data_IF_989082725316
#
_entry.id   IF_989082725316
#
_cell.length_a   1.000
_cell.length_b   1.000
_cell.length_c   1.000
_cell.angle_alpha   90.00
_cell.angle_beta   90.00
_cell.angle_gamma   90.00
#
_symmetry.space_group_name_H-M   'P 1'
#
loop_
_entity.id
_entity.type
_entity.pdbx_description
1 polymer ?
#
# COMPACT_ATOMS: atom_id res chain seq x y z
N UNK A 1 -5.77 -11.90 -13.02
CA UNK A 1 -5.40 -10.55 -13.50
C UNK A 1 -5.12 -9.52 -12.91
N UNK A 2 -3.53 -9.03 -12.64
CA UNK A 2 -3.72 -7.87 -12.26
C UNK A 2 -4.37 -6.40 -12.19
N UNK A 3 -5.00 -6.55 -13.54
CA UNK A 3 -6.57 -5.79 -13.82
C UNK A 3 -8.15 -6.52 -13.90
N UNK A 4 -8.97 -5.88 -13.10
CA UNK A 4 -10.27 -6.49 -13.18
C UNK A 4 -10.84 -5.01 -13.62
N UNK A 5 -12.25 -5.22 -14.36
CA UNK A 5 -13.37 -4.08 -14.85
C UNK A 5 -14.54 -4.75 -14.12
N UNK A 6 -15.24 -3.73 -13.68
CA UNK A 6 -16.44 -4.00 -12.94
C UNK A 6 -18.10 -3.17 -13.71
N UNK A 7 -18.66 -3.32 -13.64
CA UNK A 7 -19.81 -2.45 -14.15
C UNK A 7 -20.71 -1.93 -12.76
N UNK A 8 -21.22 -0.62 -12.87
CA UNK A 8 -22.20 0.02 -11.63
C UNK A 8 -23.09 -1.22 -11.03
N UNK A 9 -23.33 -2.50 -11.37
CA UNK A 9 -23.91 -3.37 -10.46
C UNK A 9 -22.88 -4.49 -10.07
N UNK A 10 -21.43 -4.30 -10.18
CA UNK A 10 -20.53 -4.30 -9.54
C UNK A 10 -20.15 -5.72 -10.45
N UNK A 11 -21.34 -5.83 -11.69
CA UNK A 11 -20.59 -7.22 -12.97
C UNK A 11 -19.20 -7.56 -13.46
N UNK A 12 -18.80 -8.78 -13.25
CA UNK A 12 -17.16 -8.37 -13.77
C UNK A 12 -17.53 -8.09 -15.53
N UNK A 13 -17.00 -7.70 -15.59
CA UNK A 13 -16.27 -7.49 -17.13
C UNK A 13 -15.36 -7.76 -17.88
N UNK A 14 -15.22 -8.68 -19.08
CA UNK A 14 -14.23 -8.64 -19.41
C UNK A 14 -13.40 -8.53 -20.82
N UNK A 15 -12.16 -8.19 -21.06
CA UNK A 15 -11.36 -7.40 -21.82
C UNK A 15 -10.39 -8.74 -22.30
N UNK A 16 -9.79 -8.54 -22.89
CA UNK A 16 -8.53 -8.93 -23.76
C UNK A 16 -7.41 -8.00 -23.85
N UNK A 17 -6.27 -8.68 -23.15
CA UNK A 17 -4.75 -7.53 -22.92
C UNK A 17 -4.21 -8.92 -23.69
N UNK A 18 -3.16 -8.48 -24.82
CA UNK A 18 -2.64 -8.82 -25.75
C UNK A 18 -0.89 -8.98 -25.73
N UNK A 19 0.05 -9.66 -25.83
CA UNK A 19 1.52 -9.20 -25.80
C UNK A 19 1.69 -9.50 -27.72
N UNK A 20 2.18 -8.60 -28.32
CA UNK A 20 2.92 -9.08 -29.63
C UNK A 20 4.48 -9.03 -29.38
N UNK A 21 5.07 -9.93 -30.30
CA UNK A 21 6.34 -10.46 -30.25
C UNK A 21 7.67 -9.33 -30.27
N UNK A 22 7.04 -8.15 -30.82
CA UNK A 22 7.91 -7.09 -30.49
C UNK A 22 8.17 -6.05 -29.34
N UNK A 23 6.83 -6.56 -28.42
CA UNK A 23 7.11 -6.14 -27.04
C UNK A 23 5.76 -5.42 -26.94
N UNK A 24 5.04 -4.90 -27.69
CA UNK A 24 3.72 -4.20 -27.41
C UNK A 24 2.63 -4.59 -27.16
N UNK A 25 2.37 -4.08 -26.27
CA UNK A 25 0.78 -4.35 -25.40
C UNK A 25 -0.51 -3.80 -26.32
N UNK A 26 -1.93 -4.22 -26.39
CA UNK A 26 -3.12 -4.05 -26.71
C UNK A 26 -3.65 -4.63 -25.97
N UNK A 27 -4.69 -4.16 -26.15
CA UNK A 27 -6.12 -4.18 -25.41
C UNK A 27 -7.73 -4.01 -26.25
N UNK A 28 -8.08 -5.15 -26.29
CA UNK A 28 -9.23 -5.22 -26.69
C UNK A 28 -10.77 -5.87 -26.03
N UNK A 29 -11.88 -4.28 -25.59
CA UNK A 29 -12.68 -4.55 -24.80
C UNK A 29 -13.69 -5.83 -25.49
N UNK A 30 -13.59 -6.33 -26.52
CA UNK A 30 -14.29 -7.50 -27.02
C UNK A 30 -16.18 -6.45 -27.03
N UNK A 31 -17.46 -7.55 -27.49
CA UNK A 31 -18.30 -6.91 -27.50
C UNK A 31 -19.31 -7.71 -26.11
N UNK A 32 -19.35 -6.07 -25.30
CA UNK A 32 -20.53 -6.73 -24.07
C UNK A 32 -21.83 -6.91 -24.20
N UNK A 33 -22.59 -7.98 -23.54
CA UNK A 33 -23.81 -8.08 -23.49
C UNK A 33 -24.79 -6.75 -23.54
N UNK A 34 -24.35 -5.72 -23.06
CA UNK A 34 -24.95 -4.19 -22.03
C UNK A 34 -23.93 -3.57 -22.43
N UNK A 35 -24.32 -2.17 -22.30
CA UNK A 35 -23.81 -0.89 -22.10
C UNK A 35 -23.44 -0.70 -20.50
N UNK A 36 -22.49 -0.60 -20.10
CA UNK A 36 -22.40 -0.25 -18.39
C UNK A 36 -22.65 1.19 -18.88
N UNK A 37 -23.64 2.03 -17.49
CA UNK A 37 -23.34 3.22 -17.17
C UNK A 37 -22.08 4.14 -17.17
N UNK A 38 -21.04 3.37 -16.38
CA UNK A 38 -20.18 3.58 -15.92
C UNK A 38 -19.21 2.35 -15.46
N UNK A 39 -17.52 2.19 -15.35
CA UNK A 39 -17.21 1.16 -15.00
C UNK A 39 -16.05 1.65 -14.19
N UNK A 40 -15.81 0.46 -12.64
CA UNK A 40 -14.90 0.42 -12.31
C UNK A 40 -13.78 -0.62 -12.24
N UNK A 41 -12.57 0.33 -12.59
CA UNK A 41 -10.90 -0.61 -12.83
C UNK A 41 -10.31 -0.45 -11.49
N UNK A 42 -9.77 -1.55 -11.38
CA UNK A 42 -9.01 -2.36 -10.31
C UNK A 42 -7.74 -2.70 -10.48
N UNK A 43 -7.25 -2.14 -10.39
CA UNK A 43 -5.56 -1.91 -11.19
C UNK A 43 -4.68 -1.92 -9.68
N UNK A 44 -3.63 -3.21 -9.95
CA UNK A 44 -2.53 -3.81 -8.96
C UNK A 44 -1.49 -3.93 -10.14
N UNK A 45 -0.93 -3.03 -9.68
CA UNK A 45 0.30 -2.48 -11.01
C UNK A 45 1.63 -3.06 -10.25
N UNK A 46 2.17 -3.90 -11.28
CA UNK A 46 3.22 -4.88 -10.48
C UNK A 46 4.44 -5.15 -11.16
N UNK A 47 4.15 -4.31 -12.70
CA UNK A 47 4.99 -3.93 -13.72
C UNK A 47 4.59 -2.69 -15.02
N UNK A 48 5.88 -2.66 -15.44
CA UNK A 48 5.86 -1.38 -16.81
C UNK A 48 4.68 -1.87 -17.92
N UNK A 49 4.14 -3.22 -18.02
CA UNK A 49 3.36 -4.09 -19.00
C UNK A 49 1.75 -3.95 -18.37
N UNK A 50 1.83 -3.88 -17.34
CA UNK A 50 0.68 -3.86 -16.71
C UNK A 50 -0.01 -2.21 -16.40
N UNK A 51 1.02 -1.32 -16.10
CA UNK A 51 0.99 0.43 -16.62
C UNK A 51 0.71 0.29 -17.68
N UNK A 52 1.06 -0.12 -18.66
CA UNK A 52 0.22 0.36 -20.07
C UNK A 52 -0.53 -0.84 -20.29
N UNK A 53 -1.37 -1.52 -20.14
CA UNK A 53 -2.20 -2.27 -20.23
C UNK A 53 -3.83 -1.28 -19.44
N UNK A 54 -3.26 -0.91 -18.31
CA UNK A 54 -4.32 0.10 -17.73
C UNK A 54 -4.24 1.34 -18.56
N UNK A 55 -3.49 1.66 -19.48
CA UNK A 55 -3.44 3.07 -20.29
C UNK A 55 -4.31 2.93 -21.40
N UNK A 56 -3.53 1.40 -22.10
CA UNK A 56 -4.80 1.41 -23.33
C UNK A 56 -6.10 0.70 -22.74
N UNK A 57 -6.45 -0.13 -21.34
CA UNK A 57 -7.89 -0.39 -21.45
C UNK A 57 -8.57 0.67 -20.78
N UNK A 58 -8.24 2.70 -20.36
CA UNK A 58 -8.10 3.70 -20.41
C UNK A 58 -9.25 4.60 -21.46
N UNK A 59 -7.57 4.07 -22.55
CA UNK A 59 -8.16 4.84 -23.82
C UNK A 59 -9.53 4.06 -24.75
N UNK A 60 -9.32 2.72 -24.59
CA UNK A 60 -10.37 2.04 -24.99
C UNK A 60 -11.63 2.09 -24.27
N UNK A 61 -12.04 2.27 -23.24
CA UNK A 61 -13.18 2.76 -22.59
C UNK A 61 -13.37 4.17 -22.92
N UNK A 62 -12.71 5.32 -22.96
CA UNK A 62 -12.30 6.81 -23.27
C UNK A 62 -12.97 6.83 -24.79
N UNK A 63 -11.98 6.12 -25.62
CA UNK A 63 -13.22 6.03 -27.22
C UNK A 63 -14.54 5.11 -27.18
N UNK A 64 -14.90 4.13 -26.24
CA UNK A 64 -16.79 4.01 -26.04
C UNK A 64 -17.39 4.96 -25.50
N UNK A 65 -16.94 6.41 -25.27
CA UNK A 65 -17.55 7.66 -23.92
C UNK A 65 -17.92 6.69 -22.63
N UNK A 66 -17.23 5.64 -22.02
CA UNK A 66 -17.74 5.08 -20.96
C UNK A 66 -16.96 5.60 -20.07
N UNK A 67 -17.99 6.60 -18.39
CA UNK A 67 -17.57 6.97 -17.64
C UNK A 67 -16.56 5.83 -16.61
N UNK A 68 -15.62 6.01 -16.01
CA UNK A 68 -14.43 5.14 -15.15
C UNK A 68 -14.12 5.39 -14.17
N UNK A 69 -14.02 4.83 -13.59
CA UNK A 69 -13.30 5.22 -12.16
C UNK A 69 -12.62 3.93 -11.96
N UNK A 70 -11.22 4.29 -10.87
CA UNK A 70 -10.02 3.82 -10.89
C UNK A 70 -9.85 3.54 -9.30
N UNK A 71 -9.70 2.49 -8.74
CA UNK A 71 -8.84 1.78 -7.92
C UNK A 71 -7.51 1.18 -7.64
N UNK A 72 -6.42 2.44 -7.31
CA UNK A 72 -4.86 1.91 -7.38
C UNK A 72 -4.69 1.24 -5.80
N UNK A 73 -4.46 0.00 -5.49
CA UNK A 73 -4.14 -0.39 -4.36
C UNK A 73 -2.94 0.25 -3.89
N UNK A 74 -2.71 -0.21 -4.85
CA UNK A 74 -0.76 0.79 -4.82
C UNK A 74 -0.36 1.45 -5.95
N UNK A 75 0.12 2.77 -5.57
CA UNK A 75 0.05 3.61 -6.84
C UNK A 75 1.69 3.23 -7.27
N UNK A 76 1.97 2.97 -8.44
CA UNK A 76 3.14 3.00 -9.03
C UNK A 76 3.64 4.50 -8.84
N UNK A 77 5.27 3.89 -8.53
CA UNK A 77 6.09 4.78 -8.89
C UNK A 77 6.07 5.75 -7.25
N UNK A 78 5.33 5.79 -6.05
CA UNK A 78 4.70 6.39 -5.30
C UNK A 78 6.51 6.80 -4.67
N UNK A 79 7.47 6.01 -3.97
CA UNK A 79 8.78 6.53 -3.52
C UNK A 79 9.26 7.04 -4.43
N UNK A 80 9.29 7.66 -5.55
CA UNK A 80 9.71 8.93 -6.56
C UNK A 80 9.10 9.66 -6.39
N UNK A 81 8.53 10.45 -5.52
CA UNK A 81 8.38 11.39 -5.16
C UNK A 81 9.15 12.92 -5.39
N UNK A 82 10.34 12.75 -5.81
CA UNK A 82 11.12 13.95 -5.48
C UNK A 82 12.22 13.82 -6.06
N UNK A 83 13.34 14.71 -6.90
CA UNK A 83 14.27 14.37 -7.01
C UNK A 83 15.46 14.42 -6.13
N UNK A 84 16.34 13.36 -6.39
CA UNK A 84 17.55 13.33 -4.98
C UNK A 84 18.65 14.09 -5.69
N UNK A 85 18.89 13.72 -6.92
CA UNK A 85 19.99 14.24 -7.60
C UNK A 85 19.80 14.46 -8.70
N UNK A 86 20.44 15.58 -9.30
CA UNK A 86 20.29 16.49 -10.67
C UNK A 86 20.60 14.97 -11.30
N UNK A 87 19.35 15.41 -12.98
CA UNK A 87 19.14 14.12 -13.95
C UNK A 87 18.58 12.68 -13.56
N UNK A 88 17.87 13.07 -12.34
CA UNK A 88 17.06 11.85 -12.44
C UNK A 88 15.89 12.39 -12.19
N UNK A 89 14.87 11.07 -12.69
CA UNK A 89 13.49 11.48 -13.36
C UNK A 89 12.68 11.48 -12.04
N UNK A 90 11.78 12.45 -11.98
CA UNK A 90 10.48 12.33 -11.13
C UNK A 90 9.39 11.77 -11.79
N UNK A 91 9.58 10.07 -11.16
CA UNK A 91 8.94 9.25 -11.65
C UNK A 91 7.20 9.47 -11.25
N UNK A 92 6.69 10.12 -10.49
CA UNK A 92 5.65 10.19 -9.53
C UNK A 92 4.60 11.02 -10.26
N UNK A 93 5.68 12.18 -10.84
CA UNK A 93 4.91 13.30 -11.88
C UNK A 93 4.31 12.46 -13.30
N UNK A 94 5.40 12.08 -13.87
CA UNK A 94 5.18 11.48 -15.12
C UNK A 94 4.56 10.58 -15.04
N UNK A 95 3.89 9.55 -13.89
CA UNK A 95 2.43 8.30 -13.95
C UNK A 95 1.89 9.28 -13.80
N UNK A 96 1.53 10.02 -12.69
CA UNK A 96 0.40 10.90 -12.17
C UNK A 96 0.09 12.00 -13.83
N UNK A 97 0.98 12.40 -14.47
CA UNK A 97 0.35 13.24 -15.82
C UNK A 97 -0.42 12.01 -17.01
N UNK A 98 0.15 11.04 -16.77
CA UNK A 98 0.08 10.06 -17.90
C UNK A 98 -1.43 9.75 -17.32
N UNK A 99 -1.88 9.44 -16.06
CA UNK A 99 -3.23 9.00 -15.34
C UNK A 99 -4.29 9.97 -15.39
N UNK A 100 -3.74 11.14 -15.51
CA UNK A 100 -4.65 12.31 -15.74
C UNK A 100 -5.37 12.24 -17.01
N UNK A 101 -4.46 12.01 -18.21
CA UNK A 101 -4.79 12.06 -19.73
C UNK A 101 -6.25 11.44 -19.73
N UNK A 102 -6.35 9.97 -18.82
CA UNK A 102 -7.79 9.54 -18.76
C UNK A 102 -8.66 10.05 -18.61
N UNK A 103 -8.83 11.10 -17.45
CA UNK A 103 -10.32 11.78 -17.01
C UNK A 103 -11.28 10.99 -16.22
N UNK A 104 -10.25 10.36 -15.59
CA UNK A 104 -11.08 9.12 -14.55
C UNK A 104 -12.06 10.09 -13.72
N UNK A 105 -13.32 10.17 -13.40
CA UNK A 105 -14.50 10.37 -12.43
C UNK A 105 -13.91 10.83 -10.92
N UNK A 106 -13.38 9.49 -10.52
CA UNK A 106 -12.39 9.47 -8.89
C UNK A 106 -11.11 8.71 -9.38
N UNK A 107 -10.47 8.70 -8.78
CA UNK A 107 -8.87 7.60 -8.20
C UNK A 107 -9.14 7.54 -7.00
N UNK A 108 -9.62 6.19 -6.75
CA UNK A 108 -9.03 5.75 -5.09
C UNK A 108 -7.52 5.24 -4.82
N UNK A 109 -6.71 5.67 -4.11
CA UNK A 109 -5.32 5.19 -3.56
C UNK A 109 -5.16 4.82 -2.11
N UNK A 110 -4.85 3.82 -1.92
CA UNK A 110 -4.93 3.20 -0.79
C UNK A 110 -3.62 3.59 -0.10
N UNK A 111 -3.47 4.37 1.14
CA UNK A 111 -2.72 4.54 1.94
C UNK A 111 -1.08 4.74 1.10
N UNK A 112 -1.48 6.45 0.36
CA UNK A 112 -0.50 6.90 -0.39
C UNK A 112 0.48 7.05 0.53
N UNK A 113 1.86 6.76 -0.29
CA UNK A 113 3.20 6.77 0.24
C UNK A 113 3.27 8.78 0.90
N UNK A 114 2.94 9.08 0.42
CA UNK A 114 2.98 10.82 0.59
C UNK A 114 1.85 11.53 0.30
N UNK A 115 1.09 13.18 0.43
CA UNK A 115 0.49 13.56 0.09
C UNK A 115 0.73 14.60 -1.72
N UNK A 116 1.88 13.83 -1.76
CA UNK A 116 2.24 14.61 -3.36
C UNK A 116 1.15 13.66 -4.58
N UNK A 117 1.33 12.07 -4.02
CA UNK A 117 0.33 11.86 -4.83
C UNK A 117 -0.63 12.20 -4.98
N UNK A 118 -1.46 12.66 -3.78
CA UNK A 118 -2.93 13.11 -3.96
C UNK A 118 -2.87 14.43 -4.74
N UNK A 119 -1.95 15.39 -4.53
CA UNK A 119 -2.12 16.50 -5.23
C UNK A 119 -1.46 15.91 -6.73
N UNK A 120 -1.03 15.31 -7.02
CA UNK A 120 -0.93 15.33 -8.61
C UNK A 120 -1.53 14.61 -9.33
N UNK A 121 -2.50 13.32 -8.79
CA UNK A 121 -3.41 13.12 -9.61
C UNK A 121 -4.68 13.30 -9.35
N UNK A 122 -5.20 13.71 -10.76
CA UNK A 122 -6.57 14.41 -10.27
C UNK A 122 -7.69 14.02 -9.71
N UNK A 123 -8.53 14.07 -9.42
CA UNK A 123 -9.95 13.73 -8.87
C UNK A 123 -9.51 12.37 -7.93
N UNK A 124 -8.01 12.06 -7.16
CA UNK A 124 -7.91 11.44 -6.18
C UNK A 124 -8.25 11.61 -4.95
N UNK A 125 -8.76 10.30 -4.27
CA UNK A 125 -9.12 9.96 -3.11
C UNK A 125 -8.52 9.18 -1.79
N UNK A 126 -7.47 9.45 -0.87
CA UNK A 126 -7.53 8.55 -0.07
C UNK A 126 -8.17 7.51 1.16
N UNK A 127 -7.83 5.87 0.33
CA UNK A 127 -8.37 5.38 1.10
C UNK A 127 -7.37 4.66 2.99
N UNK A 128 -7.74 5.40 3.57
CA UNK A 128 -7.04 5.36 5.03
C UNK A 128 -6.71 4.37 5.46
N UNK A 129 -5.47 3.43 6.12
CA UNK A 129 -4.65 2.56 6.60
C UNK A 129 -5.76 2.14 7.83
N UNK A 130 -6.89 2.56 8.38
CA UNK A 130 -7.41 2.20 8.96
C UNK A 130 -8.74 1.41 8.49
N UNK A 131 -9.22 2.09 7.05
CA UNK A 131 -10.27 1.32 6.78
C UNK A 131 -10.19 -0.22 6.37
N UNK A 132 -8.82 -0.38 5.82
CA UNK A 132 -7.99 -1.59 5.51
C UNK A 132 -8.31 -2.12 6.80
N UNK A 133 -7.74 -2.17 7.88
CA UNK A 133 -7.27 -2.53 9.35
C UNK A 133 -8.84 -3.08 10.20
N UNK A 134 -10.13 -2.74 9.56
CA UNK A 134 -11.20 -2.71 9.84
C UNK A 134 -11.92 -3.42 9.29
N UNK A 135 -11.24 -4.28 8.27
CA UNK A 135 -11.59 -5.07 8.05
C UNK A 135 -11.24 -7.08 8.67
N UNK A 136 -10.29 -6.54 9.17
CA UNK A 136 -9.36 -7.73 10.60
C UNK A 136 -9.67 -7.71 11.80
N UNK A 137 -11.14 -8.08 12.07
CA UNK A 137 -11.51 -8.44 13.35
C UNK A 137 -10.37 -8.54 14.36
N UNK A 138 -9.52 -9.23 14.29
CA UNK A 138 -8.69 -9.91 15.13
C UNK A 138 -7.11 -8.50 15.17
N UNK A 139 -6.94 -7.56 14.41
CA UNK A 139 -6.32 -7.06 13.94
C UNK A 139 -6.85 -5.66 15.22
N UNK A 140 -7.94 -5.20 14.95
CA UNK A 140 -8.73 -4.85 15.70
C UNK A 140 -9.11 -4.48 16.95
N UNK A 141 -9.29 -5.85 17.69
CA UNK A 141 -9.44 -6.36 18.99
C UNK A 141 -7.97 -6.06 19.52
N UNK A 142 -7.11 -6.06 18.78
CA UNK A 142 -5.83 -5.95 19.00
C UNK A 142 -5.14 -4.42 19.38
N UNK A 143 -5.48 -3.59 18.34
CA UNK A 143 -5.35 -2.19 17.96
C UNK A 143 -6.33 -2.06 19.63
N UNK A 144 -7.87 -1.80 19.79
CA UNK A 144 -8.46 -2.00 20.55
C UNK A 144 -7.70 -1.82 22.41
N UNK A 145 -6.74 -3.30 22.39
CA UNK A 145 -6.68 -3.58 23.89
C UNK A 145 -5.89 -2.70 24.46
N UNK A 146 -6.39 -1.96 25.71
CA UNK A 146 -5.36 -1.08 26.36
C UNK A 146 -4.38 -1.58 27.11
N UNK A 147 -3.47 -2.49 27.03
CA UNK A 147 -2.32 -2.84 26.82
C UNK A 147 -1.56 -2.85 25.53
N UNK A 148 -1.63 -2.67 24.48
CA UNK A 148 -1.47 -1.90 23.03
C UNK A 148 -0.94 -0.38 22.97
N UNK A 149 0.10 -0.09 22.21
CA UNK A 149 0.77 0.75 21.82
C UNK A 149 1.07 0.93 20.51
N UNK A 150 0.58 1.67 19.63
CA UNK A 150 0.73 1.66 18.07
C UNK A 150 1.86 2.28 18.25
N UNK A 151 3.29 1.59 17.02
CA UNK A 151 4.30 2.31 17.06
C UNK A 151 4.92 3.03 15.39
N UNK A 152 4.87 4.06 15.58
CA UNK A 152 5.40 4.65 14.19
C UNK A 152 7.06 4.73 14.25
N UNK A 153 7.31 3.99 13.15
CA UNK A 153 8.66 4.05 13.52
C UNK A 153 9.79 4.73 12.95
N UNK A 154 9.14 6.06 12.38
CA UNK A 154 9.63 7.31 11.92
C UNK A 154 8.99 8.18 11.65
N UNK A 155 9.56 9.54 11.17
CA UNK A 155 8.88 10.80 11.61
C UNK A 155 7.42 10.52 10.35
N UNK A 156 7.87 10.02 9.09
CA UNK A 156 6.97 10.13 8.16
C UNK A 156 5.66 9.18 8.48
N UNK A 157 6.05 8.34 9.00
CA UNK A 157 4.88 7.51 9.95
C UNK A 157 3.65 8.39 10.96
N UNK A 158 4.35 9.25 11.62
CA UNK A 158 3.71 9.73 12.23
C UNK A 158 2.06 9.90 12.31
N UNK A 159 1.47 10.80 11.25
CA UNK A 159 0.60 11.17 11.05
C UNK A 159 -0.70 9.99 10.62
N UNK A 160 0.06 8.92 9.69
CA UNK A 160 -0.81 8.05 9.58
C UNK A 160 -1.12 6.70 10.65
N UNK A 161 0.08 6.82 12.15
CA UNK A 161 -0.26 6.33 12.94
C UNK A 161 -1.51 7.45 13.85
N UNK A 162 -1.06 8.51 14.00
CA UNK A 162 -2.51 9.43 14.76
C UNK A 162 -3.12 9.04 14.02
N UNK A 163 -3.94 8.67 12.48
CA UNK A 163 -5.27 8.70 12.11
C UNK A 163 -5.21 7.60 12.81
N UNK A 164 -4.82 6.33 12.45
CA UNK A 164 -5.08 4.87 12.67
C UNK A 164 -5.74 5.04 14.66
N UNK A 165 -4.64 5.74 15.17
CA UNK A 165 -5.02 6.15 16.24
C UNK A 165 -6.84 6.41 16.72
N UNK A 166 -6.63 7.72 15.94
CA UNK A 166 -7.85 8.45 16.23
C UNK A 166 -8.91 7.79 15.63
N UNK A 167 -9.03 7.19 14.54
CA UNK A 167 -9.76 6.35 14.12
C UNK A 167 -10.26 5.00 15.17
N UNK A 168 -9.10 4.58 15.77
CA UNK A 168 -9.99 3.19 16.51
C UNK A 168 -9.94 3.53 17.99
N UNK A 169 -9.57 4.94 18.52
CA UNK A 169 -9.87 5.32 19.99
C UNK A 169 -8.36 5.21 20.86
N UNK A 170 -7.37 4.30 20.34
CA UNK A 170 -6.21 3.71 20.64
C UNK A 170 -5.27 5.05 20.95
N UNK A 171 -5.19 5.72 22.35
CA UNK A 171 -4.54 7.05 22.35
C UNK A 171 -3.26 6.93 22.94
N UNK A 172 -2.50 5.44 23.20
CA UNK A 172 -0.99 5.01 23.70
C UNK A 172 -0.36 5.07 21.84
N UNK A 173 0.51 5.86 22.09
CA UNK A 173 1.27 6.06 20.59
C UNK A 173 2.47 6.04 21.04
N UNK A 174 3.51 5.30 20.71
CA UNK A 174 4.75 5.31 20.48
C UNK A 174 5.69 6.26 19.53
N UNK A 175 5.99 7.18 19.10
CA UNK A 175 6.98 7.96 18.04
C UNK A 175 8.09 7.63 17.92
N UNK A 176 8.54 6.76 17.63
CA UNK A 176 10.03 6.70 16.80
C UNK A 176 10.95 7.59 16.11
N UNK A 177 12.43 8.14 15.93
CA UNK A 177 12.38 8.73 14.91
C UNK A 177 14.22 8.20 14.98
N UNK A 178 14.69 8.59 13.32
CA UNK A 178 15.68 7.82 12.64
C UNK A 178 16.12 8.90 11.64
N UNK A 179 17.58 8.55 11.66
CA UNK A 179 18.40 9.34 11.22
C UNK A 179 19.12 8.19 9.95
N UNK A 180 19.77 9.02 9.14
CA UNK A 180 19.75 7.96 7.31
C UNK A 180 21.10 8.79 7.35
N UNK A 181 22.46 8.05 6.94
CA UNK A 181 23.26 8.39 6.07
C UNK A 181 23.08 9.19 4.50
N UNK A 182 22.86 10.53 5.19
CA UNK A 182 22.39 10.65 2.99
C UNK A 182 23.03 9.94 2.13
N UNK A 183 24.65 10.11 2.04
CA UNK A 183 25.15 9.02 1.00
C UNK A 183 25.42 7.56 1.18
N UNK A 184 24.93 6.84 2.27
CA UNK A 184 24.86 5.38 1.87
C UNK A 184 23.48 5.40 2.41
N UNK A 185 22.48 5.79 2.90
CA UNK A 185 21.60 5.93 2.92
C UNK A 185 21.21 4.41 4.77
N UNK A 186 22.58 3.88 4.62
CA UNK A 186 22.34 3.20 6.09
C UNK A 186 21.86 3.74 7.44
N UNK A 187 21.35 3.64 8.42
CA UNK A 187 20.34 4.05 9.66
C UNK A 187 21.93 4.37 10.32
N UNK A 188 22.21 5.12 10.89
CA UNK A 188 22.90 5.35 11.78
C UNK A 188 22.37 5.99 13.37
N UNK A 189 21.00 6.08 13.07
CA UNK A 189 20.49 6.46 14.48
C UNK A 189 19.07 5.34 14.71
N UNK A 190 18.72 5.69 15.90
CA UNK A 190 17.21 5.00 16.08
C UNK A 190 16.65 5.18 17.39
N UNK A 191 15.98 6.53 17.30
CA UNK A 191 15.99 6.97 18.98
C UNK A 191 14.21 6.27 19.45
N UNK A 192 14.27 5.49 20.43
CA UNK A 192 12.90 5.46 20.59
C UNK A 192 12.61 6.67 22.62
N UNK A 193 11.55 7.29 22.22
CA UNK A 193 11.41 7.89 23.20
C UNK A 193 11.11 6.92 24.71
N UNK A 194 11.37 7.27 25.96
CA UNK A 194 11.14 6.58 27.20
C UNK A 194 9.65 6.29 27.59
N UNK A 195 9.06 5.43 27.32
CA UNK A 195 7.81 4.71 27.78
C UNK A 195 7.92 3.09 28.20
N UNK A 196 7.22 3.72 29.37
CA UNK A 196 7.04 1.82 30.11
C UNK A 196 6.52 0.49 28.56
N UNK A 197 7.41 -0.13 28.14
CA UNK A 197 6.83 -1.04 26.90
C UNK A 197 6.81 -2.87 27.84
N UNK A 198 6.86 -3.05 29.05
CA UNK A 198 6.99 -4.28 29.63
C UNK A 198 5.63 -4.74 29.33
N UNK A 199 5.98 -6.17 29.42
CA UNK A 199 4.32 -6.73 29.04
C UNK A 199 3.36 -6.28 27.82
N UNK A 200 3.72 -5.01 27.13
CA UNK A 200 2.71 -4.23 26.25
C UNK A 200 2.66 -5.41 24.86
N UNK A 201 1.65 -4.86 23.94
CA UNK A 201 1.64 -4.77 22.65
C UNK A 201 1.85 -4.37 21.81
N UNK A 202 2.88 -4.26 20.80
CA UNK A 202 3.28 -3.00 20.16
C UNK A 202 2.96 -3.39 18.83
N UNK A 203 2.46 -2.58 18.41
CA UNK A 203 1.80 -2.68 16.66
C UNK A 203 2.26 -1.36 15.96
N UNK A 204 3.69 -1.80 15.09
CA UNK A 204 4.09 -0.76 14.41
C UNK A 204 3.49 -0.85 13.31
N UNK A 205 3.35 0.13 12.77
CA UNK A 205 2.19 0.91 11.70
C UNK A 205 3.08 1.84 10.85
N UNK A 206 3.02 1.34 9.15
CA UNK A 206 3.57 2.22 8.30
C UNK A 206 2.99 1.72 6.91
N UNK A 207 3.28 2.25 5.92
CA UNK A 207 2.59 2.03 4.34
C UNK A 207 2.92 0.68 3.70
N UNK A 208 4.58 0.75 3.59
CA UNK A 208 5.23 -0.07 2.83
C UNK A 208 6.51 -0.85 3.65
N UNK A 209 6.40 -2.79 3.11
CA UNK A 209 7.53 -3.27 3.86
C UNK A 209 8.26 -3.56 2.52
N UNK A 210 9.48 -3.51 2.41
CA UNK A 210 10.45 -3.62 0.98
C UNK A 210 11.11 -4.98 1.50
N UNK A 211 12.16 -4.24 1.59
CA UNK A 211 12.89 -5.10 1.97
C UNK A 211 13.66 -5.31 3.77
N UNK A 212 12.57 -5.11 4.59
CA UNK A 212 12.63 -5.21 6.20
C UNK A 212 13.37 -4.46 6.96
N UNK A 213 14.41 -3.82 6.58
CA UNK A 213 15.58 -3.79 7.33
C UNK A 213 15.34 -2.73 8.22
N UNK A 214 14.19 -1.33 8.02
CA UNK A 214 13.64 -0.49 9.17
C UNK A 214 13.26 -1.00 10.70
N UNK A 215 12.21 -2.50 10.16
CA UNK A 215 11.02 -3.02 11.02
C UNK A 215 11.70 -4.07 11.91
N UNK A 216 12.71 -4.54 11.18
CA UNK A 216 13.55 -5.85 11.71
C UNK A 216 15.13 -4.79 13.07
N UNK A 217 14.95 -3.48 12.65
CA UNK A 217 16.07 -3.02 13.65
C UNK A 217 14.93 -2.11 14.91
N UNK A 218 13.86 -2.02 14.07
CA UNK A 218 12.89 -1.55 15.24
C UNK A 218 12.76 -2.42 16.49
N UNK A 219 12.34 -3.58 16.05
CA UNK A 219 11.81 -4.68 16.36
C UNK A 219 12.76 -5.36 17.52
N UNK A 220 13.97 -5.04 16.57
CA UNK A 220 15.21 -5.37 17.58
C UNK A 220 15.17 -4.78 19.13
N UNK A 221 15.17 -3.63 19.04
CA UNK A 221 16.10 -2.31 20.14
C UNK A 221 13.94 -2.25 21.11
N UNK A 222 13.17 -2.57 20.02
CA UNK A 222 11.79 -2.82 21.03
C UNK A 222 12.18 -4.02 21.82
N UNK A 223 12.22 -5.44 21.41
CA UNK A 223 12.75 -6.64 22.27
C UNK A 223 13.24 -6.65 23.40
N UNK A 224 14.04 -5.51 23.38
CA UNK A 224 14.93 -4.96 24.89
C UNK A 224 14.23 -4.26 25.97
N UNK A 225 12.81 -4.40 25.89
CA UNK A 225 12.28 -3.15 26.83
C UNK A 225 11.29 -4.90 27.08
N UNK A 226 11.51 -6.01 26.80
CA UNK A 226 10.53 -6.86 27.12
C UNK A 226 9.49 -6.78 26.46
N UNK A 227 8.53 -6.10 25.78
CA UNK A 227 7.26 -6.46 24.67
C UNK A 227 6.55 -7.56 25.39
N UNK A 228 5.12 -7.67 25.54
CA UNK A 228 4.07 -8.87 25.33
C UNK A 228 4.33 -9.31 23.64
N UNK A 229 4.13 -8.62 23.25
CA UNK A 229 4.30 -9.17 21.13
C UNK A 229 4.89 -7.57 20.50
N UNK A 230 5.11 -7.54 19.38
CA UNK A 230 5.68 -6.89 18.46
C UNK A 230 5.37 -7.26 17.11
N UNK A 231 4.03 -6.70 16.36
CA UNK A 231 3.45 -6.81 15.40
C UNK A 231 3.84 -5.61 14.21
N UNK A 232 3.61 -6.46 13.25
CA UNK A 232 3.60 -5.29 12.25
C UNK A 232 2.82 -5.59 11.27
N UNK A 233 1.87 -3.86 10.98
CA UNK A 233 0.88 -3.63 9.99
C UNK A 233 2.01 -2.78 9.09
N UNK A 234 1.19 -2.92 7.69
CA UNK A 234 2.10 -2.45 6.45
C UNK A 234 1.01 -2.73 5.53
N UNK A 235 0.50 -1.32 4.96
CA UNK A 235 -0.37 -1.70 3.94
C UNK A 235 0.31 -1.94 1.88
N UNK A 236 1.12 -2.04 2.32
CA UNK A 236 1.68 -2.69 1.24
C UNK A 236 3.02 -3.54 1.45
N UNK A 237 2.68 -5.02 1.90
CA UNK A 237 4.14 -5.81 1.43
C UNK A 237 4.11 -6.08 0.53
N UNK A 238 5.63 -5.30 0.15
CA UNK A 238 6.31 -5.88 -1.21
C UNK A 238 7.65 -6.83 -0.44
N UNK A 239 8.09 -7.35 0.41
CA UNK A 239 8.46 -8.14 1.05
C UNK A 239 9.80 -8.70 0.03
N UNK A 240 10.30 -7.90 -0.38
CA UNK A 240 11.76 -7.97 -1.69
C UNK A 240 12.66 -9.15 -0.75
N UNK A 241 12.44 -9.47 0.60
CA UNK A 241 13.77 -10.49 0.79
C UNK A 241 13.23 -11.47 1.41
N UNK A 242 11.64 -11.55 1.33
CA UNK A 242 10.93 -12.85 1.92
C UNK A 242 10.51 -12.36 2.83
N UNK A 243 9.80 -13.41 3.96
CA UNK A 243 9.51 -13.64 5.12
C UNK A 243 10.68 -13.58 6.08
N UNK A 244 11.41 -14.40 6.11
CA UNK A 244 12.50 -14.99 6.82
C UNK A 244 13.63 -14.14 7.62
N UNK A 245 13.70 -12.88 7.02
CA UNK A 245 14.59 -11.96 8.20
C UNK A 245 13.35 -11.18 8.97
N UNK A 246 12.20 -11.04 8.57
CA UNK A 246 11.31 -10.31 9.65
C UNK A 246 10.78 -11.45 11.17
N UNK A 247 10.59 -13.23 11.15
CA UNK A 247 9.90 -13.60 11.62
C UNK A 247 11.30 -13.88 13.01
N UNK A 248 12.52 -13.36 13.27
CA UNK A 248 13.14 -13.66 14.45
C UNK A 248 12.46 -12.59 15.94
N UNK A 249 11.75 -11.14 15.34
CA UNK A 249 11.80 -10.30 15.94
C UNK A 249 10.25 -9.72 15.86
N UNK A 250 9.58 -10.22 15.03
CA UNK A 250 7.99 -9.70 14.83
C UNK A 250 7.71 -11.30 15.16
N UNK A 251 5.98 -10.89 15.90
CA UNK A 251 5.15 -12.44 15.67
C UNK A 251 4.09 -12.37 14.80
N UNK A 252 3.62 -11.44 14.38
CA UNK A 252 2.45 -11.47 13.38
C UNK A 252 2.88 -9.81 12.12
N UNK A 253 2.74 -10.20 11.10
CA UNK A 253 2.47 -9.01 10.21
C UNK A 253 0.95 -9.02 9.58
N UNK A 254 0.90 -7.61 9.32
CA UNK A 254 -1.04 -7.57 8.44
C UNK A 254 -0.26 -6.90 7.25
N UNK A 255 -1.05 -7.27 6.72
CA UNK A 255 -0.70 -6.21 5.24
C UNK A 255 -2.13 -6.52 3.92
N UNK A 256 -1.92 -5.28 3.26
CA UNK A 256 -3.47 -5.61 2.64
C UNK A 256 -3.23 -6.34 1.11
N UNK A 257 -4.10 -7.00 0.39
CA UNK A 257 -4.14 -7.66 -0.76
C UNK A 257 -3.39 -6.53 -2.18
N UNK A 258 -3.31 -5.29 -1.64
CA UNK A 258 -2.43 -4.59 -2.33
C UNK A 258 -1.37 -5.10 -3.50
N UNK A 259 -0.76 -6.32 -2.98
CA UNK A 259 0.58 -6.61 -3.84
C UNK A 259 0.71 -8.06 -3.30
N UNK A 260 1.25 -8.47 -4.32
CA UNK A 260 0.90 -10.44 -4.21
C UNK A 260 1.54 -10.82 -2.75
N UNK A 261 1.49 -11.86 -2.44
CA UNK A 261 2.01 -12.96 -1.10
C UNK A 261 3.80 -13.19 -1.30
N UNK A 262 4.71 -12.61 -0.87
CA UNK A 262 5.82 -13.02 -1.68
C UNK A 262 5.81 -14.90 -0.92
N UNK A 263 6.93 -15.39 -2.03
CA UNK A 263 7.01 -16.50 -2.34
C UNK A 263 7.11 -18.00 -1.06
N UNK A 264 7.46 -16.98 -0.38
CA UNK A 264 8.14 -18.00 1.27
C UNK A 264 7.03 -17.56 1.96
N UNK A 265 5.69 -17.12 1.69
CA UNK A 265 4.59 -17.05 2.51
C UNK A 265 4.51 -18.39 3.36
N UNK A 266 4.10 -19.54 2.13
CA UNK A 266 3.54 -21.13 2.68
C UNK A 266 4.65 -21.37 3.87
N UNK A 267 6.23 -21.18 4.08
CA UNK A 267 6.68 -21.33 5.08
C UNK A 267 6.95 -20.62 6.07
N UNK A 268 6.26 -19.68 6.28
CA UNK A 268 5.04 -19.18 7.80
C UNK A 268 4.06 -18.98 7.47
N UNK A 269 3.07 -20.19 8.25
CA UNK A 269 1.84 -20.20 8.14
C UNK A 269 1.40 -19.74 9.46
N UNK A 270 0.50 -18.64 8.84
CA UNK A 270 -0.11 -17.72 9.91
C UNK A 270 1.20 -16.29 10.54
N UNK A 271 1.99 -16.61 9.84
CA UNK A 271 2.57 -15.32 10.16
C UNK A 271 2.69 -14.05 9.60
N UNK A 272 1.97 -14.36 8.12
CA UNK A 272 1.54 -13.00 7.47
C UNK A 272 0.03 -13.22 7.08
N UNK A 273 -0.67 -12.08 7.60
CA UNK A 273 -2.12 -11.98 7.30
C UNK A 273 -2.32 -10.82 6.90
N UNK A 274 -3.50 -11.73 5.30
CA UNK A 274 -3.44 -10.59 4.37
C UNK A 274 -4.90 -10.08 4.45
N UNK A 275 -5.13 -8.73 4.15
CA UNK A 275 -6.41 -8.57 4.56
C UNK A 275 -6.90 -8.07 3.41
N UNK A 276 -7.99 -8.03 2.79
CA UNK A 276 -8.57 -7.96 1.97
C UNK A 276 -9.48 -6.93 1.70
N UNK A 277 -9.47 -6.02 0.91
CA UNK A 277 -10.44 -4.94 0.66
C UNK A 277 -10.91 -4.49 -0.62
N UNK A 278 -12.27 -3.77 -0.48
CA UNK A 278 -12.84 -3.47 -1.93
C UNK A 278 -13.60 -2.63 -1.89
N UNK A 279 -13.12 -1.31 -2.36
CA UNK A 279 -13.32 -0.35 -2.28
C UNK A 279 -14.80 0.05 -3.06
N UNK A 280 -15.68 0.67 -2.87
CA UNK A 280 -16.49 1.57 -3.39
C UNK A 280 -16.85 2.71 -3.57
N UNK A 281 -17.14 2.50 -4.99
CA UNK A 281 -17.01 4.06 -5.39
C UNK A 281 -18.73 5.21 -5.40
#
# INVERSE_FOLDING_TARGET
>A
MPISLESETQQPLTFKSLGFSGGERHVDLGIWTFQPKHVVIRARIDSSDDLMTLFLLSDALQRKRIPKFLELPYMPYARQDRVCSPGQAHSLDVVGDFLNIFEYQKVAIWDPHSWLTLAKVHRAIEVPPALIMERDSYLVAMIKNPTSILVAPDKGAVQRVRGVSTYFGQPNVLECTKTRNPVTGELTDLHIPEMDLEDKNLIIVDDICDGGYTFINLAKELRKKNPYSVQLYVTHGIFSKGLKPLDEDIDIIYTSDSKPSPADDKDYPGFLQKITYDFQF
#
